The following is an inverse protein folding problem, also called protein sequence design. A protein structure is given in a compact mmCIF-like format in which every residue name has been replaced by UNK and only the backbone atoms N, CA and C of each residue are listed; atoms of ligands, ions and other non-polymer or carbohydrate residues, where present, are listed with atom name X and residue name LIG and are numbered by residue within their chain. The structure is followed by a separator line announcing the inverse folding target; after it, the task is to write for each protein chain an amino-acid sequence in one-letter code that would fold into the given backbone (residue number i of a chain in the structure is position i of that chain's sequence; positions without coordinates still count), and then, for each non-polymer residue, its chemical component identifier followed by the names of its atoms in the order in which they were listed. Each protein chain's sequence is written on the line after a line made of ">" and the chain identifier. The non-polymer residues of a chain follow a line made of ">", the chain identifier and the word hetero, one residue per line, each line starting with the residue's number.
data_IF_358388219730
#
_entry.id   IF_358388219730
#
_cell.length_a   1.000
_cell.length_b   1.000
_cell.length_c   1.000
_cell.angle_alpha   90.00
_cell.angle_beta   90.00
_cell.angle_gamma   90.00
#
_symmetry.space_group_name_H-M   'P 1'
#
loop_
_entity.id
_entity.type
_entity.pdbx_description
1 polymer ?
#
# COMPACT_ATOMS: atom_id res chain seq x y z
N UNK A 1 20.17 19.88 3.04
CA UNK A 1 19.97 18.72 2.06
C UNK A 1 19.07 17.86 3.31
N UNK A 2 17.93 17.54 2.66
CA UNK A 2 16.97 17.09 3.11
C UNK A 2 17.53 15.40 3.38
N UNK A 3 17.05 14.65 5.30
CA UNK A 3 17.17 13.02 5.33
C UNK A 3 16.26 12.94 4.41
N UNK A 4 16.91 11.51 3.62
CA UNK A 4 16.62 10.49 2.44
C UNK A 4 15.64 10.17 3.38
N UNK A 5 14.41 9.51 3.12
CA UNK A 5 13.80 8.66 3.83
C UNK A 5 13.91 7.01 2.99
N UNK A 6 14.37 5.98 3.34
CA UNK A 6 14.62 4.91 2.30
C UNK A 6 14.04 3.99 2.69
N UNK A 7 12.76 3.69 1.81
CA UNK A 7 12.22 2.04 2.24
C UNK A 7 12.97 0.79 2.76
N UNK A 8 14.41 0.91 2.23
CA UNK A 8 14.56 -0.07 2.60
C UNK A 8 15.21 -0.27 4.06
N UNK A 9 15.39 0.99 4.53
CA UNK A 9 15.73 0.48 6.25
C UNK A 9 14.12 0.15 6.85
N UNK A 10 12.87 0.79 6.78
CA UNK A 10 11.44 0.40 6.91
C UNK A 10 11.52 -1.47 6.75
N UNK A 11 11.78 -1.20 5.51
CA UNK A 11 11.58 -3.50 4.90
C UNK A 11 12.36 -3.58 5.91
N UNK A 12 13.26 -3.42 6.21
CA UNK A 12 14.60 -4.09 7.06
C UNK A 12 13.77 -4.19 8.51
N UNK A 13 13.17 -3.58 9.40
CA UNK A 13 12.47 -3.50 10.22
C UNK A 13 11.34 -4.38 10.43
N UNK A 14 10.53 -4.26 9.24
CA UNK A 14 9.35 -4.46 9.20
C UNK A 14 9.85 -6.33 8.96
N UNK A 15 10.50 -6.70 8.43
CA UNK A 15 11.07 -8.17 8.45
C UNK A 15 11.06 -8.88 9.39
N UNK A 16 11.98 -8.33 10.07
CA UNK A 16 12.58 -8.14 11.60
C UNK A 16 11.32 -9.07 12.56
N UNK A 17 10.46 -7.77 12.44
CA UNK A 17 8.81 -8.01 13.30
C UNK A 17 7.88 -9.20 12.54
N UNK A 18 8.03 -9.52 11.26
CA UNK A 18 7.21 -10.43 10.11
C UNK A 18 7.97 -12.19 10.95
N UNK A 19 9.42 -11.80 10.85
CA UNK A 19 9.83 -13.08 11.30
C UNK A 19 9.70 -13.50 12.65
N UNK A 20 9.61 -12.21 13.36
CA UNK A 20 9.26 -13.34 14.65
C UNK A 20 8.15 -13.43 14.91
N UNK A 21 6.91 -13.03 14.32
CA UNK A 21 5.57 -13.11 14.09
C UNK A 21 5.17 -14.61 13.41
N UNK A 22 6.32 -14.97 12.34
CA UNK A 22 5.91 -16.30 11.72
C UNK A 22 6.79 -17.54 12.73
N UNK A 23 7.47 -17.15 13.49
CA UNK A 23 8.24 -17.73 14.28
C UNK A 23 7.20 -18.40 15.11
N UNK A 24 6.48 -17.41 15.96
CA UNK A 24 5.42 -18.00 16.89
C UNK A 24 4.39 -18.69 15.82
N UNK A 25 4.05 -18.43 15.09
CA UNK A 25 2.79 -19.26 14.25
C UNK A 25 3.31 -20.62 14.04
N UNK A 26 4.71 -20.88 13.40
CA UNK A 26 5.61 -22.10 13.38
C UNK A 26 5.26 -22.98 14.98
N UNK A 27 5.37 -22.28 15.86
CA UNK A 27 5.21 -22.96 17.03
C UNK A 27 4.01 -23.56 17.84
N UNK A 28 3.11 -22.68 16.84
CA UNK A 28 1.12 -23.56 17.33
C UNK A 28 1.36 -24.31 15.66
N UNK A 29 2.24 -24.79 14.89
CA UNK A 29 1.81 -25.64 13.54
C UNK A 29 0.73 -24.74 12.84
N UNK A 30 1.24 -23.18 12.98
CA UNK A 30 0.43 -22.74 11.51
C UNK A 30 0.90 -21.77 10.57
N UNK A 31 1.11 -22.41 9.25
CA UNK A 31 2.19 -21.62 8.23
C UNK A 31 1.11 -20.28 7.74
N UNK A 32 1.62 -19.71 7.54
CA UNK A 32 0.82 -18.09 6.43
C UNK A 32 1.29 -18.05 5.42
N UNK A 33 -0.12 -17.95 4.67
CA UNK A 33 -0.35 -18.66 3.13
C UNK A 33 -0.53 -17.61 2.46
N UNK A 34 -0.90 -17.17 1.08
CA UNK A 34 -1.10 -16.05 0.33
C UNK A 34 -1.59 -16.87 -0.73
N UNK A 35 -2.79 -16.69 -0.99
CA UNK A 35 -3.50 -16.87 -2.60
C UNK A 35 -3.21 -15.56 -3.28
N UNK A 36 -3.08 -16.05 -4.55
CA UNK A 36 -2.20 -14.75 -5.46
C UNK A 36 -3.32 -14.75 -6.73
N UNK A 37 -4.41 -14.14 -6.98
CA UNK A 37 -5.33 -14.01 -8.26
C UNK A 37 -4.65 -13.25 -9.49
N UNK A 38 -4.34 -14.15 -10.58
CA UNK A 38 -4.09 -13.07 -11.74
C UNK A 38 -4.49 -13.37 -12.99
N UNK A 39 -5.10 -12.55 -13.60
CA UNK A 39 -6.13 -12.84 -14.84
C UNK A 39 -5.08 -11.90 -15.90
N UNK A 40 -4.93 -12.56 -16.85
CA UNK A 40 -4.58 -12.61 -18.25
C UNK A 40 -2.53 -12.49 -17.53
N UNK A 41 -1.87 -12.07 -18.45
CA UNK A 41 -0.65 -11.67 -18.46
C UNK A 41 0.32 -10.39 -19.08
N UNK A 42 -0.38 -9.66 -17.70
CA UNK A 42 0.20 -7.86 -18.07
C UNK A 42 1.50 -7.97 -17.71
N UNK A 43 2.62 -7.27 -17.97
CA UNK A 43 4.10 -7.16 -17.89
C UNK A 43 4.01 -6.76 -16.21
N UNK A 44 3.12 -5.66 -15.54
CA UNK A 44 3.56 -5.07 -14.66
C UNK A 44 3.05 -5.75 -13.34
N UNK A 45 2.10 -6.72 -13.96
CA UNK A 45 1.69 -7.68 -12.50
C UNK A 45 2.45 -9.07 -12.69
N UNK A 46 3.24 -9.19 -13.71
CA UNK A 46 4.14 -10.12 -13.67
C UNK A 46 5.21 -10.33 -12.80
N UNK A 47 5.66 -8.56 -12.61
CA UNK A 47 6.97 -8.19 -12.24
C UNK A 47 6.40 -7.98 -10.99
N UNK A 48 5.53 -7.80 -10.43
CA UNK A 48 4.67 -7.43 -8.93
C UNK A 48 4.43 -8.81 -8.53
N UNK A 49 3.90 -9.65 -8.69
CA UNK A 49 3.77 -11.13 -8.53
C UNK A 49 5.31 -11.61 -7.96
N UNK A 50 6.15 -11.44 -8.96
CA UNK A 50 7.38 -11.81 -9.09
C UNK A 50 8.00 -11.51 -7.33
N UNK A 51 7.98 -10.16 -7.29
CA UNK A 51 8.38 -9.44 -6.05
C UNK A 51 7.56 -10.11 -4.83
N UNK A 52 6.13 -9.93 -5.07
CA UNK A 52 5.58 -10.46 -3.88
C UNK A 52 6.18 -11.64 -3.29
N UNK A 53 5.94 -12.82 -4.43
CA UNK A 53 6.83 -14.26 -4.40
C UNK A 53 7.91 -14.50 -3.74
N UNK A 54 8.73 -13.85 -3.95
CA UNK A 54 10.76 -13.71 -3.13
C UNK A 54 10.67 -13.05 -2.06
N UNK A 55 9.26 -12.16 -1.82
CA UNK A 55 9.25 -11.34 -0.54
C UNK A 55 8.71 -12.76 0.29
N UNK A 56 7.69 -13.51 -0.10
CA UNK A 56 6.76 -14.68 0.53
C UNK A 56 7.81 -15.43 0.91
N UNK A 57 8.87 -16.05 -0.11
CA UNK A 57 9.90 -17.27 0.41
C UNK A 57 10.99 -16.58 1.25
N UNK A 58 11.26 -15.28 1.00
CA UNK A 58 12.22 -14.52 1.95
C UNK A 58 12.04 -14.74 3.49
N UNK A 59 10.56 -14.47 3.67
CA UNK A 59 9.67 -14.64 5.37
C UNK A 59 9.33 -15.56 5.68
N UNK A 60 9.37 -16.71 5.06
CA UNK A 60 9.04 -18.21 5.26
C UNK A 60 7.20 -18.42 5.34
N UNK A 61 6.42 -17.43 4.05
CA UNK A 61 5.23 -17.41 3.82
C UNK A 61 5.05 -17.98 2.76
N UNK A 62 4.15 -19.17 2.75
CA UNK A 62 3.62 -19.88 1.75
C UNK A 62 3.01 -19.29 0.71
N UNK A 63 2.79 -19.50 -0.13
CA UNK A 63 1.81 -18.74 -1.39
C UNK A 63 1.42 -20.00 -2.45
N UNK A 64 0.59 -19.69 -2.78
CA UNK A 64 -0.38 -20.31 -4.02
C UNK A 64 -0.93 -19.14 -4.77
N UNK A 65 -0.78 -19.63 -6.22
CA UNK A 65 -1.12 -19.10 -7.44
C UNK A 65 -2.57 -19.38 -8.62
N UNK A 66 -3.47 -18.44 -8.37
CA UNK A 66 -4.43 -18.79 -9.17
C UNK A 66 -3.92 -17.84 -10.68
N UNK A 67 -3.65 -18.70 -11.74
CA UNK A 67 -3.50 -17.92 -13.05
C UNK A 67 -4.83 -18.13 -13.67
N UNK A 68 -5.79 -17.02 -14.11
CA UNK A 68 -6.81 -17.09 -15.22
C UNK A 68 -6.82 -16.90 -16.22
N UNK A 69 -7.37 -17.16 -17.59
CA UNK A 69 -7.21 -16.31 -18.93
C UNK A 69 -7.33 -14.95 -18.62
N UNK A 70 -7.26 -14.37 -19.95
CA UNK A 70 -7.75 -12.72 -19.31
C UNK A 70 -8.78 -12.91 -19.86
N UNK A 71 -9.98 -13.68 -20.88
CA UNK A 71 -10.87 -13.94 -21.13
C UNK A 71 -11.92 -14.55 -20.21
N UNK A 72 -11.38 -14.53 -18.99
CA UNK A 72 -12.14 -16.14 -17.87
C UNK A 72 -13.35 -15.14 -17.81
N UNK A 73 -14.49 -16.30 -17.70
CA UNK A 73 -15.98 -15.16 -16.97
C UNK A 73 -15.89 -14.58 -15.68
N UNK A 74 -16.55 -14.11 -15.53
CA UNK A 74 -17.09 -13.11 -14.16
C UNK A 74 -17.31 -14.39 -12.83
N UNK A 75 -17.96 -15.30 -13.48
CA UNK A 75 -18.85 -16.58 -12.39
C UNK A 75 -17.37 -17.07 -12.37
N UNK A 76 -16.69 -17.77 -13.13
CA UNK A 76 -15.32 -18.67 -13.06
C UNK A 76 -14.44 -17.57 -12.14
N UNK A 77 -14.18 -16.43 -11.96
CA UNK A 77 -13.16 -15.33 -10.88
C UNK A 77 -14.00 -15.18 -9.69
N UNK A 78 -15.31 -15.27 -9.67
CA UNK A 78 -16.29 -15.07 -8.07
C UNK A 78 -16.20 -16.19 -7.58
N UNK A 79 -16.42 -17.88 -8.20
CA UNK A 79 -15.99 -19.23 -7.92
C UNK A 79 -14.68 -19.58 -7.48
N UNK A 80 -13.58 -18.85 -7.94
CA UNK A 80 -12.37 -19.18 -7.42
C UNK A 80 -12.16 -18.34 -5.97
N UNK A 81 -12.47 -17.26 -6.07
CA UNK A 81 -12.81 -16.10 -4.99
C UNK A 81 -13.68 -16.77 -3.42
N UNK A 82 -14.67 -17.85 -4.10
CA UNK A 82 -15.40 -18.33 -2.81
C UNK A 82 -14.52 -19.54 -2.40
N UNK A 83 -13.70 -20.27 -3.22
CA UNK A 83 -12.96 -21.14 -2.83
C UNK A 83 -12.22 -20.59 -1.81
N UNK A 84 -11.42 -19.72 -2.17
CA UNK A 84 -10.69 -19.08 -1.22
C UNK A 84 -10.58 -18.66 -0.12
N UNK A 85 -12.19 -17.99 0.27
CA UNK A 85 -12.89 -17.28 1.17
C UNK A 85 -12.82 -18.43 1.95
N UNK A 86 -13.01 -20.01 2.01
CA UNK A 86 -13.53 -20.84 2.64
C UNK A 86 -12.26 -21.99 2.71
N UNK A 87 -11.33 -21.56 1.84
CA UNK A 87 -9.78 -22.61 2.43
C UNK A 87 -9.30 -21.96 3.75
N UNK A 88 -8.95 -23.01 4.46
CA UNK A 88 -8.84 -22.70 5.97
C UNK A 88 -7.18 -22.03 6.17
N UNK A 89 -6.55 -22.76 5.30
CA UNK A 89 -4.79 -22.69 4.88
C UNK A 89 -4.47 -21.34 4.19
N UNK A 90 -5.61 -20.64 3.73
CA UNK A 90 -5.60 -19.26 3.26
C UNK A 90 -5.53 -18.02 3.78
N UNK A 91 -4.76 -17.50 3.89
CA UNK A 91 -4.89 -16.18 5.25
C UNK A 91 -5.24 -15.20 4.42
N UNK A 92 -4.48 -14.77 3.46
CA UNK A 92 -4.44 -13.59 2.48
C UNK A 92 -4.69 -13.88 0.85
N UNK A 93 -5.58 -13.15 0.54
CA UNK A 93 -5.45 -13.42 -0.95
C UNK A 93 -5.77 -11.88 -1.88
N UNK A 94 -4.27 -11.70 -2.58
CA UNK A 94 -4.09 -10.49 -3.35
C UNK A 94 -4.86 -11.07 -4.51
N UNK A 95 -5.54 -9.90 -5.24
CA UNK A 95 -5.87 -9.54 -6.62
C UNK A 95 -5.44 -8.34 -7.36
N UNK A 96 -4.70 -9.05 -8.65
CA UNK A 96 -4.36 -7.83 -9.16
C UNK A 96 -4.96 -7.21 -9.96
N UNK A 97 -5.28 -5.63 -10.29
CA UNK A 97 -6.00 -4.92 -10.63
C UNK A 97 -5.20 -3.72 -11.41
N UNK A 98 -5.62 -3.29 -12.43
CA UNK A 98 -7.62 -3.35 -12.94
C UNK A 98 -7.31 -4.47 -13.59
N UNK A 99 -8.97 -5.31 -13.27
CA UNK A 99 -9.42 -6.62 -13.73
C UNK A 99 -9.54 -5.87 -15.56
N UNK A 100 -9.77 -6.96 -16.08
CA UNK A 100 -10.13 -6.52 -17.79
C UNK A 100 -11.79 -6.29 -17.85
N UNK A 101 -11.65 -5.58 -18.41
CA UNK A 101 -12.69 -4.41 -18.63
C UNK A 101 -14.62 -5.39 -18.94
N UNK A 102 -14.09 -6.49 -19.63
CA UNK A 102 -15.30 -7.52 -19.46
C UNK A 102 -15.87 -8.13 -17.75
N UNK A 103 -15.11 -7.49 -17.13
CA UNK A 103 -15.71 -7.72 -15.74
C UNK A 103 -16.36 -6.85 -14.74
N UNK A 104 -17.35 -6.79 -14.03
CA UNK A 104 -17.52 -5.99 -12.93
C UNK A 104 -16.35 -6.09 -11.76
N UNK A 105 -15.41 -5.46 -11.66
CA UNK A 105 -14.49 -4.97 -11.07
C UNK A 105 -15.15 -5.31 -9.16
N UNK A 106 -15.96 -4.23 -9.02
CA UNK A 106 -16.62 -3.68 -7.94
C UNK A 106 -17.40 -5.13 -7.55
N UNK A 107 -18.18 -5.83 -8.19
CA UNK A 107 -18.43 -7.21 -7.82
C UNK A 107 -17.54 -8.56 -7.08
N UNK A 108 -16.66 -8.09 -8.04
CA UNK A 108 -15.55 -8.91 -8.10
C UNK A 108 -14.76 -9.20 -6.58
N UNK A 109 -14.32 -7.86 -6.49
CA UNK A 109 -13.82 -7.41 -5.36
C UNK A 109 -14.20 -7.51 -3.70
N UNK A 110 -15.90 -7.15 -3.85
CA UNK A 110 -16.25 -7.55 -3.05
C UNK A 110 -16.96 -8.64 -2.36
N UNK A 111 -16.87 -9.92 -3.43
CA UNK A 111 -17.01 -10.95 -2.83
C UNK A 111 -15.98 -11.58 -2.50
N UNK A 112 -14.74 -11.23 -2.03
CA UNK A 112 -13.71 -11.44 -1.54
C UNK A 112 -14.18 -11.11 0.55
N UNK A 113 -13.47 -12.03 1.31
CA UNK A 113 -13.98 -11.96 2.78
C UNK A 113 -12.92 -10.93 3.35
N UNK A 114 -13.41 -10.13 4.02
CA UNK A 114 -12.96 -8.98 4.90
C UNK A 114 -11.60 -8.87 5.92
N UNK A 115 -11.53 -10.30 6.07
CA UNK A 115 -10.79 -10.76 6.56
C UNK A 115 -9.24 -11.52 6.16
N UNK A 116 -9.55 -11.83 4.53
CA UNK A 116 -8.82 -12.04 4.03
C UNK A 116 -7.91 -10.72 2.76
N UNK A 117 -8.76 -9.61 3.21
CA UNK A 117 -8.45 -8.77 1.95
C UNK A 117 -7.11 -8.19 2.63
N UNK A 118 -6.08 -8.72 2.29
CA UNK A 118 -5.10 -8.36 2.86
C UNK A 118 -4.22 -6.65 1.96
N UNK A 119 -5.11 -7.08 1.23
CA UNK A 119 -4.26 -5.21 0.28
C UNK A 119 -5.51 -4.44 -0.02
N UNK A 120 -6.60 -4.38 0.88
CA UNK A 120 -7.32 -3.50 1.62
C UNK A 120 -8.64 -3.23 0.58
N UNK A 121 -8.45 -3.55 -0.52
CA UNK A 121 -9.58 -3.55 -1.56
C UNK A 121 -10.82 -3.67 -1.73
N UNK A 122 -11.87 -4.30 -0.94
CA UNK A 122 -13.06 -4.43 -0.67
C UNK A 122 -13.54 -3.04 0.04
N UNK A 123 -15.00 -2.82 -0.09
CA UNK A 123 -15.72 -1.59 0.68
C UNK A 123 -15.53 -1.71 2.01
N UNK A 124 -15.53 -2.92 2.59
CA UNK A 124 -15.48 -3.50 3.98
C UNK A 124 -14.00 -2.86 5.09
N UNK A 125 -12.83 -3.11 3.97
CA UNK A 125 -11.84 -2.69 4.41
C UNK A 125 -12.00 -1.20 4.64
N UNK A 126 -12.11 -0.41 3.40
CA UNK A 126 -12.39 0.74 3.06
C UNK A 126 -13.11 1.68 4.16
N UNK A 127 -14.44 0.86 4.12
CA UNK A 127 -15.19 1.74 5.75
C UNK A 127 -14.59 1.81 6.82
N UNK A 128 -13.50 0.13 7.71
CA UNK A 128 -12.92 0.48 8.30
C UNK A 128 -11.73 1.28 8.61
N UNK A 129 -10.91 1.88 7.55
CA UNK A 129 -10.06 2.73 7.50
C UNK A 129 -10.86 4.10 7.73
N UNK A 130 -12.24 4.54 7.33
CA UNK A 130 -12.94 5.82 7.11
C UNK A 130 -12.88 5.51 8.52
N UNK A 131 -13.86 4.64 9.32
CA UNK A 131 -13.93 4.47 10.73
C UNK A 131 -13.34 4.16 11.91
N UNK A 132 -11.90 4.29 11.09
CA UNK A 132 -10.87 4.05 12.38
C UNK A 132 -10.97 2.99 13.44
N UNK A 133 -11.48 1.97 12.30
CA UNK A 133 -12.32 0.54 13.28
C UNK A 133 -10.94 -0.15 12.35
N UNK A 134 -10.64 -1.59 13.20
CA UNK A 134 -9.86 -3.00 12.92
C UNK A 134 -10.94 -3.57 11.93
N UNK A 135 -11.12 -3.43 11.47
CA UNK A 135 -11.73 -4.32 9.70
C UNK A 135 -11.27 -4.38 8.53
N UNK A 136 -10.84 -5.45 8.09
CA UNK A 136 -9.78 -5.84 7.12
C UNK A 136 -8.14 -4.82 7.42
N UNK A 137 -7.64 -4.50 6.27
CA UNK A 137 -6.59 -4.11 5.93
C UNK A 137 -6.28 -2.73 5.53
N UNK A 138 -5.58 -1.81 5.20
CA UNK A 138 -5.30 -0.74 4.96
C UNK A 138 -4.72 -1.00 3.32
N UNK A 139 -4.94 -0.59 2.28
CA UNK A 139 -4.23 -0.84 1.09
C UNK A 139 -2.60 -0.36 1.19
N UNK A 140 -1.78 -1.71 0.73
CA UNK A 140 -0.13 -1.62 1.06
C UNK A 140 0.68 -0.22 0.94
N UNK A 141 0.44 0.37 -0.25
CA UNK A 141 0.52 1.51 0.00
C UNK A 141 0.61 2.89 0.40
N UNK A 142 -0.78 3.01 0.97
CA UNK A 142 -1.08 4.03 2.00
C UNK A 142 -0.12 3.20 3.46
N UNK A 143 -0.89 2.13 4.08
CA UNK A 143 0.22 1.78 5.02
C UNK A 143 1.54 1.68 4.47
N UNK A 144 2.68 2.02 4.01
CA UNK A 144 3.52 1.73 3.40
C UNK A 144 4.13 3.08 3.58
N UNK A 145 3.60 4.45 3.65
CA UNK A 145 3.29 5.80 4.11
C UNK A 145 3.58 6.46 5.16
N UNK A 146 2.73 5.36 6.26
CA UNK A 146 2.67 5.86 7.20
C UNK A 146 3.58 4.94 8.22
N UNK A 147 4.57 3.62 7.72
CA UNK A 147 5.56 3.02 8.25
C UNK A 147 6.70 3.78 8.21
N UNK A 148 6.72 4.40 7.23
CA UNK A 148 8.03 5.37 6.33
C UNK A 148 7.98 6.39 7.83
N UNK A 149 6.73 7.11 7.75
CA UNK A 149 6.54 8.28 8.54
C UNK A 149 6.74 7.77 10.57
N UNK A 150 6.40 6.82 10.39
CA UNK A 150 6.41 6.15 11.76
C UNK A 150 8.23 5.53 12.56
N UNK A 151 9.04 5.19 11.37
CA UNK A 151 10.04 4.46 11.44
C UNK A 151 10.97 5.54 11.96
N UNK A 152 10.75 6.86 11.04
CA UNK A 152 11.85 8.10 10.86
C UNK A 152 11.50 8.84 12.08
N UNK A 153 10.07 8.52 13.41
CA UNK A 153 10.21 9.38 14.04
C UNK A 153 9.20 10.82 13.51
N UNK A 154 8.79 10.59 12.62
CA UNK A 154 8.05 12.19 11.93
C UNK A 154 6.69 12.16 12.87
N UNK A 155 6.60 12.43 14.05
CA UNK A 155 5.24 13.10 14.23
C UNK A 155 4.46 13.76 13.62
N UNK A 156 3.06 13.24 13.18
CA UNK A 156 2.11 14.10 12.94
C UNK A 156 1.03 14.72 13.59
N UNK A 157 1.06 14.73 14.73
CA UNK A 157 0.10 15.33 15.83
C UNK A 157 -0.13 16.62 15.43
N UNK A 158 -0.87 17.37 15.12
CA UNK A 158 -0.90 18.50 14.76
C UNK A 158 -0.61 19.13 13.81
N UNK A 159 0.19 18.66 12.94
CA UNK A 159 0.44 18.47 11.68
C UNK A 159 -0.84 18.85 10.74
N UNK A 160 -0.38 19.96 9.63
CA UNK A 160 -0.99 19.92 8.57
C UNK A 160 -0.63 19.16 7.16
N UNK A 161 -1.53 17.95 6.89
CA UNK A 161 -0.38 16.94 5.97
C UNK A 161 -1.61 17.39 4.88
N UNK A 162 -0.76 17.38 3.83
CA UNK A 162 -1.70 17.58 2.39
C UNK A 162 -1.10 16.71 1.35
N UNK A 163 -2.48 16.18 0.72
CA UNK A 163 -2.57 14.84 0.06
C UNK A 163 -2.43 15.25 -1.61
N UNK A 164 -2.28 14.85 -2.09
CA UNK A 164 -2.05 15.26 -3.28
C UNK A 164 -2.19 14.21 -4.47
N UNK A 165 -3.30 13.80 -4.50
CA UNK A 165 -4.19 12.72 -5.40
C UNK A 165 -5.80 12.01 -3.84
N UNK A 166 -6.39 11.70 -5.02
CA UNK A 166 -7.79 11.29 -4.48
C UNK A 166 -8.23 9.82 -4.82
N UNK A 167 -7.32 8.90 -5.25
CA UNK A 167 -7.36 7.56 -5.11
C UNK A 167 -7.72 6.34 -4.01
N UNK A 168 -8.77 5.53 -4.45
CA UNK A 168 -9.01 4.49 -3.23
C UNK A 168 -7.74 3.59 -2.73
N UNK A 169 -6.58 3.83 -4.01
CA UNK A 169 -5.29 2.72 -3.44
C UNK A 169 -4.09 3.29 -2.52
N UNK A 170 -4.33 4.94 -2.61
CA UNK A 170 -3.82 5.87 -1.87
C UNK A 170 -3.91 6.92 -1.34
N UNK A 171 -4.90 8.08 -1.95
CA UNK A 171 -5.28 9.19 -1.79
C UNK A 171 -6.07 8.91 -0.46
N UNK A 172 -7.42 8.74 -0.85
CA UNK A 172 -8.00 8.79 0.49
C UNK A 172 -7.95 7.64 1.79
N UNK A 173 -7.12 6.56 1.58
CA UNK A 173 -7.03 5.95 2.99
C UNK A 173 -5.68 6.67 3.59
N UNK A 174 -4.56 6.91 2.88
CA UNK A 174 -3.50 7.62 3.82
C UNK A 174 -4.49 8.78 4.29
N UNK A 175 -5.07 9.52 4.03
CA UNK A 175 -5.61 10.72 4.49
C UNK A 175 -6.33 10.28 5.89
N UNK A 176 -7.05 9.14 5.99
CA UNK A 176 -8.07 9.04 6.78
C UNK A 176 -6.77 8.66 8.02
N UNK A 177 -5.80 7.77 7.14
CA UNK A 177 -4.37 7.24 8.36
C UNK A 177 -4.02 8.28 8.96
N UNK A 178 -3.51 9.49 8.05
CA UNK A 178 -3.37 10.62 9.27
C UNK A 178 -4.13 11.40 9.69
N UNK A 179 -5.33 11.25 9.53
CA UNK A 179 -6.43 12.11 10.47
C UNK A 179 -6.55 10.93 11.83
N UNK A 180 -6.35 9.37 11.77
CA UNK A 180 -6.30 9.10 12.57
C UNK A 180 -4.55 9.08 13.88
N UNK A 181 -4.01 9.74 13.39
CA UNK A 181 -2.58 10.39 14.06
C UNK A 181 -2.61 11.28 14.47
N UNK A 182 -3.91 12.34 14.74
CA UNK A 182 -4.19 13.05 14.70
C UNK A 182 -3.35 14.32 14.19
N UNK A 183 -3.29 14.22 12.41
CA UNK A 183 -2.96 15.57 11.56
C UNK A 183 -4.38 15.87 11.33
N UNK A 184 -3.92 17.06 10.72
CA UNK A 184 -5.22 18.22 9.69
C UNK A 184 -4.86 17.90 8.65
N UNK A 185 -5.66 17.33 7.83
CA UNK A 185 -5.86 16.69 6.47
C UNK A 185 -6.38 17.88 5.48
N UNK A 186 -5.97 17.91 4.28
CA UNK A 186 -6.02 18.53 2.93
C UNK A 186 -6.08 17.63 1.99
N UNK A 187 -6.94 17.11 1.07
CA UNK A 187 -7.16 16.46 -0.12
C UNK A 187 -6.83 17.36 -1.17
N UNK A 188 -6.04 17.48 -2.05
CA UNK A 188 -6.17 18.21 -3.54
C UNK A 188 -6.21 16.94 -4.72
N UNK A 189 -6.70 17.55 -5.76
CA UNK A 189 -6.98 16.71 -6.53
C UNK A 189 -7.10 17.88 -8.13
N UNK A 190 -6.96 17.21 -9.18
CA UNK A 190 -7.02 17.64 -10.67
C UNK A 190 -7.85 18.81 -10.87
N UNK A 191 -9.43 19.36 -9.55
CA UNK A 191 -10.05 20.53 -9.73
C UNK A 191 -9.81 21.23 -8.69
N UNK A 192 -8.75 21.18 -7.78
CA UNK A 192 -8.27 22.04 -6.77
C UNK A 192 -7.58 22.97 -7.41
N UNK A 193 -7.91 24.58 -6.77
CA UNK A 193 -7.44 25.44 -7.09
C UNK A 193 -6.36 26.18 -6.13
N UNK A 194 -5.41 26.68 -6.89
CA UNK A 194 -4.09 27.27 -6.18
C UNK A 194 -3.37 25.67 -5.07
N UNK A 195 -3.26 24.77 -6.03
CA UNK A 195 -2.59 23.72 -5.37
C UNK A 195 -1.68 23.84 -4.92
N UNK A 196 -0.06 24.52 -5.17
CA UNK A 196 0.67 25.25 -5.02
C UNK A 196 0.48 26.17 -2.89
N UNK A 197 -1.01 26.78 -2.88
CA UNK A 197 -0.57 27.62 -1.82
C UNK A 197 -1.15 26.25 -0.63
N UNK A 198 -1.84 25.62 -1.12
CA UNK A 198 -1.96 24.37 -0.01
C UNK A 198 -1.06 23.66 -0.02
N UNK A 199 -0.10 23.22 -1.08
CA UNK A 199 1.14 22.68 -1.08
C UNK A 199 2.27 23.53 0.26
N UNK A 200 2.37 24.62 -0.37
CA UNK A 200 3.31 25.14 0.97
C UNK A 200 2.65 25.22 2.42
N UNK A 201 1.61 25.45 2.02
CA UNK A 201 1.11 25.48 3.73
C UNK A 201 1.39 24.35 4.67
N UNK A 202 1.55 23.07 3.86
CA UNK A 202 1.69 21.63 4.60
C UNK A 202 3.00 21.87 5.18
N UNK A 203 2.34 20.65 6.73
CA UNK A 203 3.90 20.74 7.33
C UNK A 203 4.41 18.90 6.40
N UNK A 204 3.68 17.91 5.91
CA UNK A 204 3.94 16.78 5.69
C UNK A 204 2.55 16.80 4.24
N UNK A 205 3.82 16.90 3.13
CA UNK A 205 3.01 16.46 2.15
C UNK A 205 3.40 14.80 1.69
N UNK A 206 1.63 14.34 0.84
CA UNK A 206 1.95 12.74 0.42
C UNK A 206 1.37 13.46 -1.47
N UNK A 207 2.92 12.78 -2.19
CA UNK A 207 2.17 13.40 -3.47
C UNK A 207 2.25 11.67 -3.70
N UNK A 208 0.80 12.12 -4.48
CA UNK A 208 0.10 10.76 -5.12
C UNK A 208 -1.04 11.11 -6.07
N UNK A 209 -0.53 12.12 -6.88
CA UNK A 209 -0.79 12.40 -8.38
C UNK A 209 -0.92 11.58 -9.65
N UNK A 210 -0.01 10.84 -10.18
CA UNK A 210 0.46 9.72 -10.56
C UNK A 210 0.81 10.87 -11.88
N UNK A 211 1.45 11.52 -11.38
CA UNK A 211 2.51 12.50 -13.07
C UNK A 211 3.43 13.04 -12.55
N UNK A 212 4.47 12.56 -13.31
CA UNK A 212 5.77 12.75 -13.09
C UNK A 212 6.55 14.32 -13.26
N UNK A 213 7.32 14.20 -11.77
CA UNK A 213 7.66 15.65 -11.32
C UNK A 213 6.11 16.95 -11.14
N UNK A 214 5.03 16.62 -10.81
CA UNK A 214 4.23 17.55 -10.98
C UNK A 214 4.65 18.64 -9.76
N UNK A 215 5.15 17.75 -8.48
CA UNK A 215 5.43 18.59 -7.33
C UNK A 215 6.96 19.53 -7.86
N UNK A 216 7.08 20.06 -7.69
CA UNK A 216 7.86 21.23 -8.33
C UNK A 216 8.38 21.93 -6.93
N UNK A 217 9.73 22.84 -6.95
CA UNK A 217 10.58 23.83 -5.93
C UNK A 217 9.72 24.87 -5.95
N UNK A 218 8.50 24.84 -6.33
CA UNK A 218 8.01 26.43 -5.94
C UNK A 218 6.64 25.98 -5.45
N UNK A 219 6.42 24.79 -5.18
CA UNK A 219 5.49 24.10 -4.98
C UNK A 219 6.02 23.93 -3.14
N UNK A 220 7.25 23.58 -2.76
CA UNK A 220 7.55 23.33 -1.50
C UNK A 220 8.08 24.84 -1.00
N UNK A 221 8.91 23.97 0.51
CA UNK A 221 9.20 25.37 1.59
C UNK A 221 10.22 24.47 2.50
N UNK A 222 10.98 25.11 3.31
CA UNK A 222 12.16 24.41 4.46
C UNK A 222 10.71 23.92 5.34
N UNK A 223 11.11 22.72 5.93
CA UNK A 223 10.72 22.05 7.30
C UNK A 223 9.26 21.43 6.94
N UNK A 224 8.99 21.08 5.37
CA UNK A 224 8.48 20.10 5.00
C UNK A 224 9.33 18.46 5.04
N UNK A 225 7.67 17.68 5.26
CA UNK A 225 8.24 16.20 4.89
C UNK A 225 7.38 15.83 3.77
N UNK A 226 8.14 14.96 2.89
CA UNK A 226 7.85 14.86 1.40
C UNK A 226 7.65 13.49 1.27
N UNK A 227 6.35 12.56 0.92
CA UNK A 227 6.08 11.45 0.83
C UNK A 227 6.20 11.38 -0.62
N UNK A 228 6.80 11.15 -1.21
CA UNK A 228 6.29 10.79 -2.95
C UNK A 228 6.53 9.50 -3.25
N UNK A 229 4.55 9.08 -3.58
CA UNK A 229 4.05 8.11 -3.95
C UNK A 229 3.86 7.36 -5.06
N UNK A 230 4.56 8.19 -6.00
CA UNK A 230 4.37 8.29 -7.62
C UNK A 230 5.06 7.05 -8.17
N UNK A 231 5.10 6.32 -8.90
CA UNK A 231 5.15 5.76 -9.73
C UNK A 231 5.12 6.06 -11.43
N UNK A 232 6.16 6.62 -12.24
CA UNK A 232 6.11 7.22 -13.57
C UNK A 232 7.42 6.86 -13.87
N UNK A 233 7.41 6.79 -15.11
CA UNK A 233 8.51 6.78 -16.36
C UNK A 233 8.38 8.10 -16.77
N UNK A 234 9.89 8.58 -16.70
CA UNK A 234 10.42 10.08 -17.25
C UNK A 234 10.69 9.89 -19.14
N UNK A 235 11.03 11.22 -19.41
CA UNK A 235 11.07 11.05 -21.21
C UNK A 235 12.24 10.37 -21.48
N UNK A 236 12.94 9.92 -20.89
CA UNK A 236 14.82 9.36 -20.96
C UNK A 236 14.40 7.82 -20.58
N UNK A 237 13.48 7.37 -20.42
CA UNK A 237 12.78 5.92 -19.35
C UNK A 237 13.17 5.68 -17.97
N UNK A 238 13.30 6.65 -17.32
CA UNK A 238 13.79 6.22 -15.87
C UNK A 238 12.59 6.11 -15.08
N UNK A 239 12.57 5.33 -13.54
CA UNK A 239 11.68 5.37 -13.17
C UNK A 239 11.66 6.69 -12.04
N UNK A 240 10.22 7.43 -11.87
CA UNK A 240 10.50 8.67 -11.00
C UNK A 240 9.30 8.70 -10.47
N UNK A 241 9.00 9.99 -9.20
CA UNK A 241 7.82 10.26 -8.51
C UNK A 241 7.22 10.93 -9.31
N UNK A 242 5.85 11.61 -8.28
CA UNK A 242 5.77 12.59 -8.37
C UNK A 242 5.89 14.16 -8.24
N UNK A 243 7.45 14.10 -7.23
CA UNK A 243 7.84 14.95 -7.17
C UNK A 243 9.34 14.93 -7.95
N UNK A 244 9.66 16.33 -8.37
CA UNK A 244 10.80 16.46 -8.97
C UNK A 244 12.02 16.37 -7.93
N UNK A 245 12.72 15.30 -7.67
CA UNK A 245 13.26 14.94 -6.99
C UNK A 245 14.36 16.48 -6.25
N UNK A 246 15.09 16.11 -7.01
CA UNK A 246 16.44 17.02 -7.41
C UNK A 246 16.20 18.36 -7.29
N UNK A 247 14.91 19.19 -7.46
CA UNK A 247 14.48 20.63 -7.45
C UNK A 247 14.39 20.57 -5.81
N UNK A 248 13.39 19.33 -5.07
CA UNK A 248 12.36 19.18 -4.10
C UNK A 248 14.04 19.38 -2.96
N UNK A 249 14.79 17.66 -2.67
CA UNK A 249 16.13 17.86 -1.69
C UNK A 249 16.50 18.74 -0.96
N UNK A 250 17.10 19.87 -1.87
CA UNK A 250 17.89 20.78 -1.67
C UNK A 250 16.80 22.32 -0.49
N UNK A 251 15.60 22.00 -0.47
CA UNK A 251 14.35 22.82 0.37
C UNK A 251 13.77 21.55 1.50
N UNK A 252 13.43 21.10 0.79
CA UNK A 252 12.57 20.09 2.37
C UNK A 252 13.41 19.78 3.46
N UNK A 253 13.43 19.18 4.37
CA UNK A 253 13.58 18.42 5.70
C UNK A 253 14.05 17.42 5.60
N UNK A 254 13.14 16.66 4.62
CA UNK A 254 13.06 14.73 4.37
C UNK A 254 12.21 14.63 3.12
N UNK A 255 12.34 13.87 2.32
CA UNK A 255 12.42 13.56 1.37
C UNK A 255 12.20 11.93 0.72
N UNK A 256 11.01 11.06 0.59
CA UNK A 256 11.47 9.36 -0.05
C UNK A 256 11.80 9.80 -1.40
N UNK A 257 12.87 8.91 -2.16
CA UNK A 257 13.15 9.10 -3.36
C UNK A 257 12.40 8.15 -4.03
N UNK A 258 12.40 7.92 -5.23
CA UNK A 258 11.97 7.15 -6.16
C UNK A 258 12.85 6.63 -7.32
N UNK A 259 12.94 5.81 -7.67
CA UNK A 259 12.88 4.76 -6.46
C UNK A 259 13.57 4.54 -5.47
N UNK A 260 13.36 3.59 -4.56
CA UNK A 260 14.05 3.55 -2.93
C UNK A 260 12.72 3.64 -1.81
N UNK A 261 11.97 4.43 -2.02
CA UNK A 261 11.14 5.17 -1.16
C UNK A 261 9.89 4.12 -0.93
N UNK A 262 8.87 5.05 -1.03
CA UNK A 262 7.62 3.89 -0.55
C UNK A 262 7.18 2.75 -1.06
N UNK A 263 8.07 2.24 -2.64
CA UNK A 263 7.23 1.51 -3.21
C UNK A 263 8.27 0.12 -2.67
N UNK A 264 9.70 0.39 -1.82
CA UNK A 264 10.12 -0.74 -1.58
C UNK A 264 9.53 -1.46 -0.30
N UNK A 265 8.78 -1.00 0.19
CA UNK A 265 7.84 -1.49 1.62
C UNK A 265 6.98 -1.89 1.38
N UNK A 266 6.00 -2.07 0.02
CA UNK A 266 4.39 -2.44 -0.11
C UNK A 266 4.83 -3.95 -0.14
N UNK A 267 5.58 -4.60 -0.51
CA UNK A 267 5.54 -6.22 -0.55
C UNK A 267 5.39 -6.94 0.80
N UNK A 268 6.69 -6.01 1.32
CA UNK A 268 7.05 -6.52 2.60
C UNK A 268 5.02 -5.77 3.64
N UNK A 269 4.32 -4.97 4.08
CA UNK A 269 3.06 -4.81 4.02
C UNK A 269 2.08 -5.86 3.83
N UNK A 270 2.44 -6.06 2.75
CA UNK A 270 1.50 -7.39 1.75
C UNK A 270 1.46 -8.35 2.65
N UNK A 271 3.11 -8.73 2.60
CA UNK A 271 3.57 -10.51 3.40
C UNK A 271 2.78 -9.90 5.37
N UNK A 272 3.28 -8.65 5.59
CA UNK A 272 3.01 -8.25 6.69
C UNK A 272 1.25 -9.15 7.42
N UNK A 273 0.26 -8.01 6.44
CA UNK A 273 -1.25 -8.31 6.42
C UNK A 273 -1.60 -10.35 6.09
N UNK A 274 -1.04 -10.50 5.91
CA UNK A 274 -0.43 -12.45 6.06
C UNK A 274 -0.62 -12.98 6.95
N UNK A 275 0.54 -12.17 7.51
CA UNK A 275 0.94 -12.74 8.96
C UNK A 275 -0.12 -12.65 9.68
N UNK A 276 -0.18 -11.67 9.97
CA UNK A 276 -1.63 -10.92 10.86
C UNK A 276 -3.16 -11.43 11.45
N UNK A 277 -3.34 -11.61 9.49
CA UNK A 277 -4.18 -12.37 9.32
C UNK A 277 -4.17 -14.00 10.20
N UNK A 278 -3.43 -14.65 9.73
CA UNK A 278 -3.23 -15.73 10.28
C UNK A 278 -3.01 -15.83 11.61
N UNK A 279 -2.27 -15.13 12.70
CA UNK A 279 -2.15 -14.85 14.45
C UNK A 279 -3.32 -14.84 14.06
N UNK A 280 -4.21 -13.50 13.62
CA UNK A 280 -6.13 -13.33 14.31
C UNK A 280 -6.62 -14.72 13.91
N UNK A 281 -6.52 -15.31 13.42
CA UNK A 281 -7.27 -17.04 12.83
C UNK A 281 -6.75 -17.74 14.23
N UNK A 282 -5.80 -17.95 13.98
CA UNK A 282 -4.94 -18.85 15.54
C UNK A 282 -5.64 -18.41 16.38
N UNK A 283 -5.72 -17.03 17.11
CA UNK A 283 -6.51 -16.70 18.36
C UNK A 283 -7.37 -16.86 18.47
N UNK A 284 -8.15 -16.74 17.37
CA UNK A 284 -10.32 -17.22 17.40
C UNK A 284 -10.11 -18.59 17.58
N UNK A 285 -9.32 -19.13 16.94
CA UNK A 285 -9.87 -20.71 17.29
C UNK A 285 -8.80 -21.44 18.69
N UNK A 286 -8.28 -20.57 19.50
CA UNK A 286 -8.20 -21.00 21.08
C UNK A 286 -9.13 -20.79 22.01
N UNK A 287 -10.43 -19.62 21.57
CA UNK A 287 -11.24 -19.48 22.26
C UNK A 287 -12.61 -20.38 22.31
#
# INVERSE_FOLDING_TARGET
>A
MAQILLGKEVTASLNEEIEEKVKTLKEHQVMPKLGIIRIGEKQDDIAYERNAVKRCEKLSVAYEKFLLPEDVTEEIVIDTIQKLNKAEDIHGVLIFRPLPSHLDEEKILNTLAVEKDVDGITNLSMAGIFAGKEMGYAPCTASACIRILDHYGIDCTGKKAVIVGRSLVVGKPVSMMLLKKNATITVCHTKTKNIKQEVQAADIVVAAAGSAGFIKKEHLRTGQVVIDVGINVNEEGNLCGDVAFDEAEPIVDAITPVPGGVGGATTSILVEHVVNAALLKMKASEK
#
